data_IF_257891411392
#
_entry.id   IF_257891411392
#
_cell.length_a   1.000
_cell.length_b   1.000
_cell.length_c   1.000
_cell.angle_alpha   90.00
_cell.angle_beta   90.00
_cell.angle_gamma   90.00
#
_symmetry.space_group_name_H-M   'P 1'
#
loop_
_entity.id
_entity.type
_entity.pdbx_description
1 polymer ?
#
# COMPACT_ATOMS: atom_id res chain seq x y z
N UNK A 1 -19.46 17.59 -1.79
CA UNK A 1 -18.86 17.80 -2.47
C UNK A 1 -17.31 17.58 -2.73
N UNK A 2 -17.43 16.62 -3.52
CA UNK A 2 -16.23 16.00 -3.93
C UNK A 2 -14.92 16.81 -4.82
N UNK A 3 -13.85 17.52 -4.11
CA UNK A 3 -13.35 18.88 -4.28
C UNK A 3 -11.86 18.32 -5.24
N UNK A 4 -12.58 19.01 -6.92
CA UNK A 4 -11.84 18.99 -7.93
C UNK A 4 -10.92 19.66 -7.79
N UNK A 5 -9.33 19.55 -7.03
CA UNK A 5 -8.79 20.45 -6.72
C UNK A 5 -7.19 20.05 -7.14
N UNK A 6 -6.86 19.13 -7.03
CA UNK A 6 -5.44 18.67 -7.82
C UNK A 6 -5.76 17.73 -9.01
N UNK A 7 -4.56 17.62 -9.45
CA UNK A 7 -4.27 16.55 -10.61
C UNK A 7 -3.06 16.02 -10.90
N UNK A 8 -2.53 14.92 -10.95
CA UNK A 8 -0.89 14.00 -11.66
C UNK A 8 -1.25 14.11 -12.97
N UNK A 9 0.32 14.47 -13.29
CA UNK A 9 0.66 14.47 -14.58
C UNK A 9 0.85 13.06 -14.99
N UNK A 10 0.90 12.55 -16.17
CA UNK A 10 1.15 11.23 -16.15
C UNK A 10 2.39 10.96 -16.94
N UNK A 11 3.04 12.22 -17.47
CA UNK A 11 3.99 12.51 -18.42
C UNK A 11 5.23 13.18 -17.33
N UNK A 12 5.42 13.84 -16.32
CA UNK A 12 6.64 14.39 -15.54
C UNK A 12 5.87 14.13 -14.07
N UNK A 13 4.93 13.19 -13.76
CA UNK A 13 4.53 12.95 -12.53
C UNK A 13 4.55 14.06 -11.20
N UNK A 14 4.85 15.46 -11.48
CA UNK A 14 4.17 16.28 -10.63
C UNK A 14 2.58 16.36 -10.47
N UNK A 15 2.19 16.61 -9.23
CA UNK A 15 0.96 17.04 -8.72
C UNK A 15 0.88 18.19 -9.48
N UNK A 16 -0.30 19.08 -9.59
CA UNK A 16 -0.88 20.48 -9.57
C UNK A 16 -1.78 20.77 -8.99
N UNK A 17 -2.24 21.73 -8.67
CA UNK A 17 -3.48 22.76 -8.55
C UNK A 17 -3.70 23.44 -9.87
N UNK A 18 -5.37 22.46 -9.81
CA UNK A 18 -6.24 23.11 -11.33
C UNK A 18 -6.54 24.39 -11.04
N UNK A 19 -6.30 25.35 -12.23
CA UNK A 19 -6.62 26.51 -12.38
C UNK A 19 -7.90 26.94 -13.01
N UNK A 20 -8.89 27.76 -12.19
CA UNK A 20 -10.20 27.62 -12.55
C UNK A 20 -10.91 27.47 -13.69
N UNK A 21 -10.10 27.73 -14.74
CA UNK A 21 -10.39 27.28 -16.38
C UNK A 21 -10.28 25.91 -16.09
N UNK A 22 -9.42 25.15 -15.90
CA UNK A 22 -9.70 23.73 -15.94
C UNK A 22 -10.38 23.22 -14.44
N UNK A 23 -10.69 23.39 -13.79
CA UNK A 23 -12.06 23.23 -12.90
C UNK A 23 -13.38 23.19 -13.18
N UNK A 24 -13.65 24.14 -14.12
CA UNK A 24 -15.01 24.69 -14.64
C UNK A 24 -14.79 23.57 -15.67
N UNK A 25 -13.85 23.35 -16.35
CA UNK A 25 -14.02 22.56 -17.54
C UNK A 25 -14.11 20.37 -17.36
N UNK A 26 -13.14 20.41 -16.04
CA UNK A 26 -13.63 18.79 -15.22
C UNK A 26 -14.78 18.98 -14.35
N UNK A 27 -15.49 19.94 -14.28
CA UNK A 27 -16.34 19.88 -13.00
C UNK A 27 -17.54 18.60 -13.44
N UNK A 28 -17.92 19.17 -14.75
CA UNK A 28 -19.64 18.86 -15.07
C UNK A 28 -19.32 17.63 -16.07
N UNK A 29 -17.85 16.73 -15.88
CA UNK A 29 -17.71 15.56 -17.00
C UNK A 29 -17.43 14.38 -16.24
N UNK A 30 -17.00 14.72 -14.87
CA UNK A 30 -16.62 14.33 -13.90
C UNK A 30 -18.03 13.60 -13.63
N UNK A 31 -18.71 14.66 -12.89
CA UNK A 31 -20.42 14.57 -12.71
C UNK A 31 -21.25 14.46 -13.42
N UNK A 32 -20.87 13.92 -14.42
CA UNK A 32 -21.58 12.91 -16.05
C UNK A 32 -20.94 11.42 -15.61
N UNK A 33 -19.85 10.98 -14.78
CA UNK A 33 -18.91 9.75 -14.90
C UNK A 33 -17.95 9.75 -15.96
N UNK A 34 -17.77 10.65 -16.66
CA UNK A 34 -16.78 10.64 -17.71
C UNK A 34 -15.42 10.50 -17.29
N UNK A 35 -14.66 8.60 -17.83
CA UNK A 35 -13.72 8.73 -17.68
C UNK A 35 -11.98 9.17 -17.73
N UNK A 36 -12.32 9.83 -19.12
CA UNK A 36 -11.20 10.21 -19.71
C UNK A 36 -11.58 11.40 -20.23
N UNK A 37 -10.94 12.65 -19.37
CA UNK A 37 -10.96 13.78 -19.72
C UNK A 37 -9.03 14.34 -19.96
N UNK A 38 -8.40 15.12 -21.18
CA UNK A 38 -7.68 15.54 -21.01
C UNK A 38 -7.56 17.00 -20.99
N UNK A 39 -6.52 17.24 -19.94
CA UNK A 39 -5.80 18.69 -19.55
C UNK A 39 -4.61 18.84 -19.78
N UNK A 40 -4.13 20.30 -20.13
CA UNK A 40 -2.71 20.73 -20.06
C UNK A 40 -2.09 20.19 -18.34
N UNK A 41 -0.76 20.07 -18.64
CA UNK A 41 -0.15 20.00 -17.70
C UNK A 41 0.46 21.43 -17.40
N UNK A 42 0.61 22.18 -16.04
CA UNK A 42 1.39 23.25 -16.36
C UNK A 42 2.86 23.08 -16.26
N UNK A 43 3.40 22.50 -15.57
CA UNK A 43 4.36 22.26 -15.45
C UNK A 43 5.66 21.58 -16.62
N UNK A 44 4.82 20.81 -17.16
CA UNK A 44 5.56 20.87 -18.69
C UNK A 44 4.95 20.68 -19.89
N UNK A 45 3.59 21.46 -20.24
CA UNK A 45 3.01 21.54 -20.71
C UNK A 45 2.72 21.00 -21.80
N UNK A 46 2.75 19.12 -21.59
CA UNK A 46 2.26 18.15 -22.49
C UNK A 46 0.57 18.04 -21.88
N UNK A 47 -0.24 17.91 -22.70
CA UNK A 47 -1.72 17.66 -22.59
C UNK A 47 -1.08 15.91 -21.96
N UNK A 48 -2.50 15.62 -20.76
CA UNK A 48 -2.04 14.21 -19.74
C UNK A 48 -3.51 14.35 -19.52
N UNK A 49 -3.86 13.27 -19.38
CA UNK A 49 -5.39 12.62 -18.67
C UNK A 49 -5.28 12.95 -17.23
N UNK A 50 -6.26 13.40 -17.24
CA UNK A 50 -6.80 14.00 -15.14
C UNK A 50 -7.15 12.75 -14.48
N UNK A 51 -5.87 12.46 -13.62
CA UNK A 51 -6.37 11.85 -12.88
C UNK A 51 -6.49 12.29 -11.43
N UNK A 52 -7.74 12.08 -10.62
CA UNK A 52 -8.22 12.72 -9.53
C UNK A 52 -7.03 12.56 -8.32
N UNK A 53 -6.44 13.48 -7.72
CA UNK A 53 -4.96 12.94 -6.83
C UNK A 53 -6.31 12.99 -5.30
N UNK A 54 -6.76 11.68 -4.43
CA UNK A 54 -7.04 11.77 -3.71
C UNK A 54 -6.68 12.55 -2.65
N UNK A 55 -7.29 13.51 -1.69
CA UNK A 55 -6.42 13.79 -0.77
C UNK A 55 -6.10 13.28 0.22
N UNK A 56 -4.70 12.76 0.47
CA UNK A 56 -4.10 11.44 1.04
C UNK A 56 -3.90 10.45 0.14
N UNK A 57 -3.07 10.24 -0.64
CA UNK A 57 -1.41 9.15 -0.66
C UNK A 57 -0.69 9.93 -1.82
N UNK A 58 -0.08 10.43 -1.21
CA UNK A 58 1.79 10.59 -0.97
C UNK A 58 2.04 8.89 -2.50
N UNK A 59 2.12 8.86 -3.19
CA UNK A 59 2.47 8.53 -4.25
C UNK A 59 3.63 7.53 -4.59
N UNK A 60 4.13 6.88 -3.26
CA UNK A 60 5.30 6.28 -3.47
C UNK A 60 5.21 4.86 -2.45
N UNK A 61 3.54 4.57 -1.94
CA UNK A 61 3.53 3.44 -0.76
C UNK A 61 2.96 2.70 -1.35
N UNK A 62 2.34 2.11 -2.73
CA UNK A 62 1.79 0.98 -3.33
C UNK A 62 2.49 -0.23 -4.03
N UNK A 63 3.90 -0.09 -3.89
CA UNK A 63 4.89 -1.72 -4.49
C UNK A 63 5.35 -2.16 -3.35
N UNK A 64 5.12 -1.85 -2.08
CA UNK A 64 5.72 -3.21 -1.28
C UNK A 64 4.73 -3.86 -0.71
N UNK A 65 5.58 -5.30 -0.79
CA UNK A 65 4.54 -6.47 0.02
C UNK A 65 5.24 -6.39 1.14
N UNK A 66 4.41 -6.61 2.21
CA UNK A 66 4.53 -7.02 3.39
C UNK A 66 5.37 -8.16 3.79
N UNK A 67 6.17 -7.79 5.00
CA UNK A 67 7.52 -9.26 5.14
C UNK A 67 5.94 -10.31 5.94
N UNK A 68 6.58 -11.70 5.50
CA UNK A 68 5.07 -12.06 6.88
C UNK A 68 5.33 -12.04 8.52
N UNK A 69 4.72 -11.89 9.07
CA UNK A 69 4.69 -11.78 10.27
C UNK A 69 4.45 -13.25 11.01
N UNK A 70 4.37 -13.98 10.41
CA UNK A 70 4.63 -15.27 11.11
C UNK A 70 6.17 -15.38 11.13
N UNK A 71 6.26 -16.43 12.86
CA UNK A 71 7.72 -16.90 12.88
C UNK A 71 8.44 -18.08 11.78
N UNK A 72 9.49 -18.02 11.66
CA UNK A 72 10.35 -18.69 10.62
C UNK A 72 10.07 -18.47 9.24
N UNK A 73 9.27 -17.69 9.39
CA UNK A 73 8.48 -17.39 7.63
C UNK A 73 9.32 -15.94 7.50
N UNK A 74 10.20 -16.00 6.60
CA UNK A 74 11.02 -14.74 5.80
C UNK A 74 10.13 -14.36 4.50
N UNK A 75 8.77 -14.69 4.18
CA UNK A 75 8.13 -14.69 3.01
C UNK A 75 7.39 -13.26 2.85
N UNK A 76 6.54 -13.20 1.97
CA UNK A 76 5.97 -12.08 1.51
C UNK A 76 4.52 -11.92 1.17
N UNK A 77 3.80 -10.86 1.87
CA UNK A 77 2.53 -10.90 2.12
C UNK A 77 1.81 -9.76 0.78
N UNK A 78 1.01 -10.44 -0.06
CA UNK A 78 0.49 -9.79 -1.01
C UNK A 78 -1.09 -9.79 -0.77
N UNK A 79 -1.44 -8.52 -1.41
CA UNK A 79 -3.30 -8.66 -1.14
C UNK A 79 -3.56 -9.33 -2.73
N UNK A 80 -4.48 -10.54 -2.66
CA UNK A 80 -5.30 -11.52 -3.66
C UNK A 80 -6.09 -10.63 -3.69
N UNK A 81 -6.52 -9.80 -5.00
CA UNK A 81 -7.66 -9.38 -5.18
C UNK A 81 -8.54 -9.86 -6.50
N UNK A 82 -7.68 -10.85 -7.09
CA UNK A 82 -8.37 -11.50 -8.14
C UNK A 82 -9.88 -12.79 -7.93
N UNK A 83 -9.55 -12.98 -7.19
CA UNK A 83 -11.35 -14.05 -6.26
C UNK A 83 -11.54 -12.75 -5.10
N UNK A 84 -13.01 -13.19 -5.20
CA UNK A 84 -13.78 -12.54 -4.12
C UNK A 84 -14.34 -14.17 -3.08
N UNK A 85 -14.04 -14.12 -1.97
CA UNK A 85 -13.68 -12.79 -1.45
C UNK A 85 -11.83 -12.35 -1.41
N UNK A 86 -11.37 -11.53 -1.66
CA UNK A 86 -10.26 -10.42 -1.57
C UNK A 86 -9.14 -10.94 0.01
N UNK A 87 -8.32 -11.61 -0.14
CA UNK A 87 -7.55 -12.12 1.28
C UNK A 87 -5.84 -11.69 0.95
N UNK A 88 -5.28 -11.55 2.43
CA UNK A 88 -4.06 -10.90 2.14
C UNK A 88 -3.17 -12.92 2.38
N UNK A 89 -2.11 -13.15 1.54
CA UNK A 89 -1.66 -14.24 1.72
C UNK A 89 -0.52 -14.38 1.48
N UNK A 90 0.36 -15.52 2.30
CA UNK A 90 1.91 -15.23 2.10
C UNK A 90 1.96 -16.52 1.69
N UNK A 91 2.92 -16.19 0.02
CA UNK A 91 3.50 -17.32 -0.94
C UNK A 91 4.24 -18.40 -0.22
N UNK A 92 4.95 -18.08 1.08
CA UNK A 92 5.97 -19.06 1.17
C UNK A 92 5.23 -19.79 2.70
N UNK A 93 4.61 -19.42 3.37
CA UNK A 93 4.31 -20.53 4.58
C UNK A 93 2.26 -20.98 4.38
N UNK A 94 1.59 -20.12 3.46
CA UNK A 94 0.47 -20.36 2.92
C UNK A 94 -0.46 -19.56 4.10
N UNK A 95 0.19 -19.04 5.31
CA UNK A 95 -0.72 -18.21 5.42
C UNK A 95 -1.90 -16.78 5.34
N UNK A 96 -2.89 -16.84 5.50
CA UNK A 96 -4.13 -16.45 4.87
C UNK A 96 -5.11 -15.46 6.13
N UNK A 97 -5.27 -14.35 5.37
CA UNK A 97 -5.74 -13.14 6.49
C UNK A 97 -7.10 -12.73 5.44
N UNK A 98 -8.29 -12.54 5.85
CA UNK A 98 -9.17 -12.36 5.29
C UNK A 98 -9.79 -10.94 5.25
N UNK A 99 -8.96 -10.13 6.93
CA UNK A 99 -9.28 -9.05 7.14
C UNK A 99 -7.78 -8.32 7.23
N UNK A 100 -7.86 -7.12 7.06
CA UNK A 100 -6.96 -6.32 7.44
C UNK A 100 -6.13 -6.14 8.79
N UNK A 101 -7.00 -5.54 9.39
CA UNK A 101 -6.87 -5.87 11.23
C UNK A 101 -6.30 -7.14 11.72
N UNK A 102 -6.50 -8.23 10.70
CA UNK A 102 -5.90 -9.63 11.71
C UNK A 102 -4.19 -9.49 11.24
N UNK A 103 -4.06 -9.06 9.81
CA UNK A 103 -2.95 -8.86 9.45
C UNK A 103 -2.00 -7.91 10.50
N UNK A 104 -2.48 -6.72 10.58
CA UNK A 104 -2.22 -5.65 10.97
C UNK A 104 -1.87 -6.11 13.27
N UNK A 105 -2.63 -7.04 13.57
CA UNK A 105 -2.97 -7.48 14.80
C UNK A 105 -1.47 -8.69 15.14
N UNK A 106 -1.29 -9.62 13.87
CA UNK A 106 -0.05 -10.06 13.78
C UNK A 106 1.11 -9.33 13.92
N UNK A 107 1.07 -8.65 12.77
CA UNK A 107 2.43 -7.54 12.56
C UNK A 107 2.31 -6.85 13.96
N UNK A 108 1.55 -6.19 14.48
CA UNK A 108 2.03 -5.95 15.97
C UNK A 108 2.57 -7.33 16.88
N UNK A 109 2.14 -8.27 17.05
CA UNK A 109 2.59 -9.37 17.96
C UNK A 109 3.86 -9.96 16.88
N UNK A 110 4.09 -9.93 16.37
CA UNK A 110 5.59 -10.58 15.78
C UNK A 110 6.62 -9.61 16.34
N UNK A 111 6.29 -8.28 15.97
CA UNK A 111 7.39 -7.79 16.70
C UNK A 111 7.46 -7.11 18.17
N UNK A 112 6.44 -7.44 18.69
CA UNK A 112 6.52 -7.33 19.85
C UNK A 112 7.50 -8.59 20.70
N UNK A 113 7.16 -9.60 19.74
CA UNK A 113 7.61 -10.96 19.81
C UNK A 113 9.21 -11.00 19.61
N UNK A 114 9.83 -10.16 18.20
CA UNK A 114 10.98 -10.48 17.98
C UNK A 114 11.16 -9.01 17.45
N UNK A 115 11.77 -7.80 18.45
CA UNK A 115 11.79 -6.75 18.34
C UNK A 115 12.16 -6.22 16.77
N UNK A 116 13.65 -6.87 16.36
CA UNK A 116 14.19 -6.85 14.84
C UNK A 116 13.15 -6.95 13.31
N UNK A 117 12.32 -7.86 13.68
CA UNK A 117 11.12 -7.46 13.02
C UNK A 117 10.77 -6.09 12.61
N UNK A 118 10.62 -5.32 13.42
CA UNK A 118 10.67 -3.84 13.12
C UNK A 118 11.21 -2.97 12.26
N UNK A 119 12.46 -3.46 11.95
CA UNK A 119 12.54 -3.33 10.63
C UNK A 119 11.90 -3.56 9.38
N UNK A 120 11.13 -4.41 8.74
CA UNK A 120 10.28 -4.47 7.68
C UNK A 120 9.08 -3.36 7.93
N UNK A 121 8.69 -3.11 8.40
CA UNK A 121 7.22 -2.30 9.02
C UNK A 121 7.65 -1.14 9.82
N UNK A 122 6.94 0.30 8.84
CA UNK A 122 6.84 1.47 9.36
C UNK A 122 5.29 1.75 9.99
N UNK A 123 5.08 2.33 11.76
CA UNK A 123 4.09 2.71 11.51
C UNK A 123 3.84 4.31 11.22
N UNK A 124 2.40 4.17 10.68
CA UNK A 124 1.88 5.81 9.54
C UNK A 124 0.54 5.60 10.42
N UNK A 125 -0.19 6.90 10.88
CA UNK A 125 -1.35 6.87 10.96
C UNK A 125 -2.02 5.82 12.09
N UNK A 126 -0.98 5.06 13.27
CA UNK A 126 -1.69 4.10 13.45
C UNK A 126 -1.73 2.47 12.99
N UNK A 127 -1.57 2.54 11.97
CA UNK A 127 -1.54 1.31 10.64
C UNK A 127 -0.16 0.96 9.92
N UNK A 128 0.08 0.17 10.70
CA UNK A 128 1.99 -0.92 9.60
C UNK A 128 1.75 -0.78 8.70
N UNK A 129 2.93 -0.26 7.76
CA UNK A 129 3.06 -0.27 6.39
C UNK A 129 4.57 -1.30 6.68
N UNK A 130 4.50 -1.89 5.19
CA UNK A 130 6.28 -2.26 4.58
C UNK A 130 7.34 -0.65 4.23
N UNK A 131 7.86 -0.91 5.31
CA UNK A 131 9.28 -0.64 5.47
C UNK A 131 10.61 -0.56 4.21
N UNK A 132 11.58 -0.20 4.22
CA UNK A 132 12.42 -0.07 3.39
C UNK A 132 12.90 -1.80 3.45
N UNK A 133 13.77 -2.10 2.41
CA UNK A 133 14.65 -3.48 2.99
C UNK A 133 15.93 -3.23 3.16
N UNK A 134 16.55 -1.80 2.87
CA UNK A 134 17.39 -1.13 3.96
C UNK A 134 17.35 -0.90 5.04
N UNK A 135 16.39 -0.85 6.26
CA UNK A 135 15.42 -1.28 7.39
C UNK A 135 16.12 -1.93 7.99
N UNK A 136 15.80 -3.29 7.51
CA UNK A 136 15.74 -4.85 7.77
C UNK A 136 17.68 -4.73 8.29
N UNK A 137 17.78 -5.68 9.72
CA UNK A 137 18.75 -5.97 9.89
C UNK A 137 19.51 -7.15 8.63
N UNK A 138 21.27 -6.72 8.10
CA UNK A 138 21.51 -7.65 7.20
C UNK A 138 21.51 -8.88 7.39
N UNK A 139 21.02 -10.04 8.29
CA UNK A 139 21.37 -11.07 9.07
C UNK A 139 19.86 -11.55 8.97
N UNK A 140 18.40 -10.36 8.84
CA UNK A 140 17.28 -11.05 8.89
C UNK A 140 16.98 -12.52 8.84
N UNK A 141 17.18 -12.94 7.22
CA UNK A 141 16.70 -13.86 7.05
C UNK A 141 16.90 -15.49 8.14
N UNK A 142 18.02 -15.33 8.80
CA UNK A 142 18.73 -16.05 9.47
C UNK A 142 18.65 -15.68 10.91
N UNK A 143 18.10 -14.49 11.10
CA UNK A 143 17.59 -14.37 12.59
C UNK A 143 15.90 -14.53 12.55
N UNK A 144 14.97 -14.46 11.58
CA UNK A 144 13.62 -15.19 11.25
C UNK A 144 13.69 -16.69 11.19
N UNK A 145 14.57 -17.69 11.00
CA UNK A 145 14.65 -19.26 10.71
C UNK A 145 14.97 -19.91 12.18
N UNK A 146 15.72 -19.00 12.87
CA UNK A 146 15.77 -19.26 14.71
C UNK A 146 14.99 -19.24 15.33
N UNK A 147 13.71 -18.51 15.03
CA UNK A 147 12.60 -17.79 15.47
C UNK A 147 12.02 -19.44 16.30
N UNK A 148 11.65 -19.20 17.51
CA UNK A 148 10.65 -20.44 18.08
C UNK A 148 9.36 -20.99 17.24
N UNK A 149 9.11 -22.26 16.42
CA UNK A 149 8.23 -22.70 15.66
C UNK A 149 6.70 -22.08 16.31
N UNK A 150 6.04 -21.96 15.07
CA UNK A 150 4.45 -21.08 14.86
C UNK A 150 4.16 -22.46 15.64
N UNK A 151 2.86 -21.96 16.78
CA UNK A 151 2.13 -22.91 17.32
C UNK A 151 0.48 -23.08 17.03
N UNK A 152 0.72 -22.51 15.60
CA UNK A 152 -0.68 -22.32 15.03
C UNK A 152 -0.76 -23.36 13.75
N UNK A 153 -1.59 -24.61 14.09
CA UNK A 153 -1.61 -25.34 13.10
C UNK A 153 -2.67 -24.96 11.65
N UNK A 154 -3.70 -23.40 12.01
CA UNK A 154 -4.41 -22.89 11.06
C UNK A 154 -3.59 -22.08 10.13
N UNK A 155 -4.23 -22.05 8.79
CA UNK A 155 -3.71 -20.86 7.85
C UNK A 155 -4.31 -19.92 7.53
N UNK A 156 -5.60 -19.99 8.26
CA UNK A 156 -6.39 -18.88 8.22
C UNK A 156 -5.97 -18.02 9.20
N UNK A 157 -5.85 -16.58 9.62
CA UNK A 157 -5.40 -16.19 10.53
C UNK A 157 -6.22 -15.06 11.27
N UNK A 158 -5.94 -15.04 12.19
CA UNK A 158 -6.66 -13.81 13.35
C UNK A 158 -8.04 -13.94 13.37
#
# INVERSE_FOLDING_TARGET
MDSIKNAQCKVCSQTFELDAQQQAFIAPLVAKGQKFIMIKCPCCGSSTQYVKVAENASAEDQSKNYRCPITQCSGWVDLIDNQPPPFWGCGECGSVWYEEKNLQKEITNIIALHPYRGGSYKKVNGRWLPADLSSEPANYEELVRKEPADDHDELVRG
#
